data_IF_834277716804
#
_entry.id   IF_834277716804
#
_cell.length_a   1.000
_cell.length_b   1.000
_cell.length_c   1.000
_cell.angle_alpha   90.00
_cell.angle_beta   90.00
_cell.angle_gamma   90.00
#
_symmetry.space_group_name_H-M   'P 1'
#
loop_
_entity.id
_entity.type
_entity.pdbx_description
1 polymer ?
#
# COMPACT_ATOMS: atom_id res chain seq x y z
N UNK A 1 -0.41 5.30 17.02
CA UNK A 1 -0.38 4.11 16.32
C UNK A 1 -0.44 3.14 17.44
N UNK A 2 -0.78 2.00 16.98
CA UNK A 2 -0.80 1.20 18.36
C UNK A 2 0.36 -0.10 18.32
N UNK A 3 1.35 0.31 19.05
CA UNK A 3 2.35 -0.64 19.32
C UNK A 3 1.87 -2.20 18.80
N UNK A 4 2.37 -2.83 17.81
CA UNK A 4 2.31 -4.05 17.38
C UNK A 4 2.86 -5.10 18.60
N UNK A 5 2.41 -5.68 19.22
CA UNK A 5 2.82 -6.77 20.45
C UNK A 5 3.39 -8.34 20.17
N UNK A 6 3.04 -8.97 18.68
CA UNK A 6 3.84 -9.23 17.88
C UNK A 6 4.98 -9.93 17.40
N UNK A 7 6.15 -10.27 17.48
CA UNK A 7 7.09 -10.46 17.49
C UNK A 7 7.13 -11.17 15.92
N UNK A 8 7.80 -10.90 15.44
CA UNK A 8 7.97 -11.52 13.16
C UNK A 8 8.54 -12.96 13.97
N UNK A 9 7.76 -13.90 13.38
CA UNK A 9 8.38 -14.85 13.05
C UNK A 9 9.57 -15.34 12.48
N UNK A 10 9.37 -14.93 11.29
CA UNK A 10 10.54 -14.84 10.49
C UNK A 10 11.07 -13.16 10.20
N UNK A 11 12.35 -13.27 10.66
CA UNK A 11 12.57 -11.72 10.37
C UNK A 11 14.26 -11.17 9.19
N UNK A 12 14.12 -10.48 8.77
CA UNK A 12 15.04 -9.31 7.38
C UNK A 12 15.14 -10.67 6.57
N UNK A 13 13.90 -11.35 6.08
CA UNK A 13 13.67 -11.99 5.03
C UNK A 13 14.28 -11.41 3.69
N UNK A 14 15.54 -12.10 2.91
CA UNK A 14 15.84 -10.98 1.44
C UNK A 14 14.44 -11.57 0.61
N UNK A 15 13.91 -10.48 0.04
CA UNK A 15 13.16 -11.02 -1.14
C UNK A 15 13.51 -10.48 -2.46
N UNK A 16 14.64 -9.69 -2.75
CA UNK A 16 15.22 -9.36 -3.52
C UNK A 16 16.91 -9.06 -3.20
N UNK A 17 17.89 -9.07 -4.22
CA UNK A 17 19.52 -8.78 -4.01
C UNK A 17 19.64 -7.40 -4.54
N UNK A 18 19.31 -6.75 -4.97
CA UNK A 18 19.51 -5.57 -5.56
C UNK A 18 19.80 -4.49 -4.86
N UNK A 19 19.43 -4.78 -3.61
CA UNK A 19 19.63 -3.46 -2.23
C UNK A 19 19.68 -4.93 -0.97
N UNK A 20 20.42 -4.11 0.29
CA UNK A 20 20.38 -4.83 1.95
C UNK A 20 18.99 -4.15 2.11
N UNK A 21 18.39 -2.93 1.61
CA UNK A 21 16.97 -2.63 2.09
C UNK A 21 15.81 -3.81 1.53
N UNK A 22 16.07 -4.34 0.48
CA UNK A 22 15.24 -5.39 -0.26
C UNK A 22 14.90 -6.50 0.90
N UNK A 23 14.13 -6.51 1.68
CA UNK A 23 13.79 -7.27 3.14
C UNK A 23 12.32 -7.10 3.72
N UNK A 24 11.74 -8.25 4.10
CA UNK A 24 10.63 -8.08 4.89
C UNK A 24 10.65 -8.73 6.00
N UNK A 25 9.69 -9.08 6.91
CA UNK A 25 9.55 -9.19 8.09
C UNK A 25 8.17 -10.02 7.99
N UNK A 26 7.81 -11.35 8.22
CA UNK A 26 6.60 -12.42 8.39
C UNK A 26 6.48 -12.43 10.09
N UNK A 27 4.95 -12.39 10.23
CA UNK A 27 4.65 -12.94 10.89
C UNK A 27 3.31 -13.75 10.56
N UNK A 28 3.56 -14.99 11.17
CA UNK A 28 2.54 -16.03 11.55
C UNK A 28 1.21 -15.92 12.17
N UNK A 29 -0.04 -16.23 12.46
CA UNK A 29 -1.19 -16.86 13.34
C UNK A 29 -0.50 -18.16 13.67
N UNK A 30 -1.18 -18.55 14.85
CA UNK A 30 -1.51 -19.99 14.80
C UNK A 30 -2.19 -21.08 14.52
N UNK A 31 -1.62 -22.12 14.15
CA UNK A 31 -2.09 -23.25 13.20
C UNK A 31 -0.95 -23.46 12.04
N UNK A 32 -1.73 -24.54 11.36
CA UNK A 32 -0.27 -25.14 10.45
C UNK A 32 -0.54 -24.89 9.12
N UNK A 33 -1.56 -23.64 8.61
CA UNK A 33 -1.54 -22.83 7.65
C UNK A 33 -2.32 -23.95 6.77
N UNK A 34 -2.63 -23.83 5.25
CA UNK A 34 -1.50 -22.46 4.38
C UNK A 34 -2.67 -21.01 4.78
N UNK A 35 -2.15 -19.72 4.80
CA UNK A 35 -2.48 -19.00 5.76
C UNK A 35 -2.38 -17.68 4.80
N UNK A 36 -3.93 -16.93 4.81
CA UNK A 36 -4.02 -15.76 3.91
C UNK A 36 -2.76 -14.71 4.09
N UNK A 37 -2.58 -13.99 3.18
CA UNK A 37 -1.64 -13.16 3.19
C UNK A 37 -2.29 -11.85 3.17
N UNK A 38 -1.33 -10.39 3.88
CA UNK A 38 -1.48 -9.55 4.68
C UNK A 38 -0.30 -8.55 3.79
N UNK A 39 0.24 -8.50 3.01
CA UNK A 39 1.69 -7.45 2.82
C UNK A 39 1.04 -6.03 2.85
N UNK A 40 1.86 -5.74 4.00
CA UNK A 40 2.13 -4.43 4.89
C UNK A 40 2.96 -3.87 4.12
N UNK A 41 2.47 -2.22 4.12
CA UNK A 41 3.45 -1.45 3.30
C UNK A 41 3.60 -0.39 3.78
N UNK A 42 4.62 0.26 4.41
CA UNK A 42 4.99 1.38 5.57
C UNK A 42 5.05 2.69 4.63
N UNK A 43 3.99 3.72 5.29
CA UNK A 43 4.14 5.31 4.93
C UNK A 43 5.87 5.60 4.55
N UNK A 44 5.64 6.71 4.10
CA UNK A 44 7.18 7.85 3.57
C UNK A 44 7.72 7.22 2.63
N UNK A 45 7.89 7.91 1.86
CA UNK A 45 8.51 7.78 0.69
C UNK A 45 10.29 8.34 0.65
N UNK A 46 10.49 8.46 1.89
CA UNK A 46 11.77 9.09 2.60
C UNK A 46 12.26 8.62 3.31
N UNK A 47 11.68 8.19 3.92
CA UNK A 47 11.78 7.02 5.23
C UNK A 47 10.77 6.33 6.11
N UNK A 48 10.85 5.74 6.72
CA UNK A 48 10.35 4.56 7.26
C UNK A 48 10.71 3.07 7.00
N UNK A 49 10.09 2.11 7.95
CA UNK A 49 10.48 0.68 7.35
C UNK A 49 9.55 -0.27 8.08
N UNK A 50 10.00 -1.24 7.81
CA UNK A 50 8.77 -2.12 8.59
C UNK A 50 8.11 -2.78 9.82
N UNK A 51 8.76 -1.79 10.71
CA UNK A 51 9.12 -2.58 12.37
C UNK A 51 7.70 -2.56 13.00
N UNK A 52 6.58 -1.34 12.28
CA UNK A 52 5.23 -1.60 12.78
C UNK A 52 4.58 -1.64 11.99
N UNK A 53 4.11 -2.62 11.24
CA UNK A 53 2.99 -3.04 10.00
C UNK A 53 1.43 -2.72 11.26
N UNK A 54 0.79 -2.35 10.49
CA UNK A 54 -0.52 -1.94 11.05
C UNK A 54 -1.27 -3.13 11.25
N UNK A 55 -2.12 -3.07 12.31
CA UNK A 55 -3.33 -4.02 12.53
C UNK A 55 -3.00 -5.50 12.94
N UNK A 56 -1.28 -5.85 13.28
CA UNK A 56 -0.92 -6.89 12.71
C UNK A 56 -1.39 -7.97 13.89
N UNK A 57 -1.51 -7.41 15.07
CA UNK A 57 -2.16 -8.56 15.85
C UNK A 57 -3.48 -9.08 15.75
N UNK A 58 -4.72 -7.78 15.59
CA UNK A 58 -5.94 -7.77 14.84
C UNK A 58 -5.82 -9.00 13.85
N UNK A 59 -4.87 -8.95 12.68
CA UNK A 59 -4.96 -9.66 11.56
C UNK A 59 -4.25 -10.84 11.77
N UNK A 60 -3.46 -11.33 12.80
CA UNK A 60 -2.88 -12.58 13.12
C UNK A 60 -3.85 -13.19 14.14
N UNK A 61 -4.90 -12.39 14.44
CA UNK A 61 -5.64 -13.24 15.62
C UNK A 61 -7.43 -13.86 14.69
N UNK A 62 -6.86 -13.10 13.91
CA UNK A 62 -8.20 -13.56 12.50
C UNK A 62 -7.24 -14.40 11.23
N UNK A 63 -6.47 -15.11 11.86
CA UNK A 63 -6.02 -15.90 11.14
C UNK A 63 -5.14 -15.52 9.84
N UNK A 64 -5.23 -14.43 9.70
CA UNK A 64 -3.98 -13.68 8.32
C UNK A 64 -2.25 -13.94 8.82
N UNK A 65 -1.50 -14.56 7.91
CA UNK A 65 -0.03 -13.85 7.88
C UNK A 65 -0.01 -12.52 7.39
N UNK A 66 1.09 -11.86 8.02
CA UNK A 66 1.22 -10.57 7.56
C UNK A 66 2.72 -10.68 7.60
N UNK A 67 3.23 -9.46 5.84
CA UNK A 67 3.94 -9.61 5.66
C UNK A 67 4.54 -8.17 5.64
N UNK A 68 5.35 -7.83 6.43
CA UNK A 68 5.54 -6.33 6.56
C UNK A 68 7.11 -6.13 5.64
N UNK A 69 7.08 -5.32 4.14
CA UNK A 69 7.98 -4.95 3.68
C UNK A 69 8.71 -3.60 3.76
N UNK A 70 9.99 -3.60 3.23
CA UNK A 70 10.89 -2.91 3.49
C UNK A 70 11.10 -2.52 1.93
N UNK A 71 10.73 -1.55 1.35
CA UNK A 71 11.18 -0.86 -0.39
C UNK A 71 12.60 0.54 0.18
N UNK A 72 12.75 0.31 -1.26
CA UNK A 72 14.18 1.32 -1.64
C UNK A 72 13.33 2.44 -1.39
N UNK A 73 13.75 3.19 -0.50
CA UNK A 73 13.17 4.92 -0.28
C UNK A 73 13.34 5.75 -1.37
N UNK A 74 13.20 6.68 -1.67
CA UNK A 74 13.40 7.77 -2.56
C UNK A 74 15.08 8.16 -2.53
N UNK A 75 15.44 8.46 -1.47
CA UNK A 75 16.84 9.00 -1.17
C UNK A 75 18.14 7.65 -1.85
N UNK A 76 17.57 6.49 -1.82
CA UNK A 76 18.40 5.09 -2.09
C UNK A 76 18.00 4.78 -3.89
N UNK A 77 16.58 4.94 -4.39
CA UNK A 77 16.01 4.85 -5.72
C UNK A 77 15.18 5.75 -5.57
N UNK A 78 15.12 6.26 -6.98
CA UNK A 78 13.61 6.97 -7.88
C UNK A 78 12.73 5.98 -8.42
N UNK A 79 11.49 6.39 -8.28
CA UNK A 79 10.24 5.50 -8.83
C UNK A 79 10.56 5.35 -10.69
N UNK A 80 10.39 3.99 -10.94
CA UNK A 80 9.35 3.02 -10.18
C UNK A 80 9.91 2.01 -9.08
N UNK A 81 11.36 2.39 -8.33
CA UNK A 81 11.95 1.02 -7.53
C UNK A 81 10.99 0.60 -6.93
N UNK A 82 10.10 1.46 -6.14
CA UNK A 82 9.25 1.34 -4.87
C UNK A 82 8.14 0.15 -5.16
N UNK A 83 7.46 0.34 -6.26
CA UNK A 83 6.46 -0.43 -6.22
C UNK A 83 6.82 -1.69 -7.12
N UNK A 84 7.95 -1.58 -7.93
CA UNK A 84 8.95 -2.83 -8.15
C UNK A 84 9.62 -3.75 -7.36
N UNK A 85 10.14 -2.89 -5.92
CA UNK A 85 10.38 -4.28 -4.89
C UNK A 85 9.24 -4.54 -4.89
N UNK A 86 8.16 -3.84 -3.76
CA UNK A 86 6.72 -4.48 -3.50
C UNK A 86 5.96 -5.64 -4.41
N UNK A 87 6.14 -5.64 -5.86
CA UNK A 87 6.16 -6.45 -6.65
C UNK A 87 7.18 -7.72 -6.57
N UNK A 88 8.24 -7.27 -6.85
CA UNK A 88 9.38 -8.48 -6.44
C UNK A 88 9.15 -9.53 -4.97
N UNK A 89 8.56 -8.35 -3.48
CA UNK A 89 7.88 -9.07 -2.14
C UNK A 89 6.83 -10.28 -2.83
N UNK A 90 5.88 -9.65 -3.20
CA UNK A 90 4.67 -10.27 -3.67
C UNK A 90 5.04 -11.84 -4.24
N UNK A 91 5.84 -11.73 -5.13
CA UNK A 91 6.45 -12.68 -6.06
C UNK A 91 7.11 -13.73 -5.30
N UNK A 92 7.72 -13.32 -4.59
CA UNK A 92 8.56 -14.04 -3.59
C UNK A 92 8.13 -15.20 -2.51
N UNK A 93 7.11 -13.91 -1.63
CA UNK A 93 6.33 -14.73 -1.24
C UNK A 93 5.20 -16.25 -1.77
N UNK A 94 5.09 -15.18 -2.73
CA UNK A 94 4.50 -16.69 -3.38
C UNK A 94 4.95 -18.41 -4.15
N UNK A 95 6.10 -17.36 -4.49
CA UNK A 95 7.18 -18.80 -5.06
C UNK A 95 7.73 -19.71 -3.60
N UNK A 96 7.41 -19.07 -2.48
CA UNK A 96 7.89 -19.27 -1.34
C UNK A 96 6.95 -20.34 -0.28
N UNK A 97 5.64 -19.78 -0.93
CA UNK A 97 4.98 -19.74 -0.02
C UNK A 97 4.10 -21.53 0.61
N UNK A 98 4.90 -22.45 0.31
CA UNK A 98 5.08 -23.82 1.00
C UNK A 98 5.68 -23.73 2.03
N UNK A 99 7.27 -23.08 1.93
CA UNK A 99 8.28 -23.02 3.20
C UNK A 99 7.98 -22.32 4.55
N UNK A 100 6.93 -21.31 3.82
CA UNK A 100 6.29 -19.94 5.27
C UNK A 100 5.02 -20.28 5.51
N UNK A 101 4.53 -21.56 4.54
CA UNK A 101 3.04 -21.95 5.18
C UNK A 101 1.81 -20.83 4.86
N UNK A 102 2.32 -20.41 3.56
CA UNK A 102 0.82 -19.40 3.21
C UNK A 102 0.30 -19.74 1.59
N UNK A 103 -0.91 -19.42 1.61
CA UNK A 103 -1.59 -19.72 0.95
C UNK A 103 -1.01 -18.53 -0.67
N UNK A 104 -0.78 -19.31 -1.61
CA UNK A 104 -0.13 -18.68 -3.36
C UNK A 104 -1.59 -17.66 -3.36
N UNK A 105 -2.87 -18.12 -3.57
CA UNK A 105 -4.13 -17.91 -4.35
C UNK A 105 -4.55 -16.58 -3.41
N UNK A 106 -4.25 -16.44 -1.91
CA UNK A 106 -5.24 -15.12 -1.06
C UNK A 106 -4.18 -14.15 -1.08
N UNK A 107 -3.90 -13.39 -1.36
CA UNK A 107 -3.11 -12.14 -1.04
C UNK A 107 -3.85 -11.12 -1.15
N UNK A 108 -3.88 -10.24 -0.30
CA UNK A 108 -4.36 -8.69 0.19
C UNK A 108 -3.14 -7.56 0.33
N UNK A 109 -3.08 -6.45 -0.14
CA UNK A 109 -2.11 -5.43 0.30
C UNK A 109 -3.03 -4.42 1.27
N UNK A 110 -1.85 -3.69 2.37
CA UNK A 110 -2.87 -2.72 2.97
C UNK A 110 -1.64 -1.44 3.81
N UNK A 111 -1.92 -0.62 3.09
CA UNK A 111 -0.75 0.58 3.15
C UNK A 111 -1.23 1.64 3.63
N UNK A 112 -0.88 2.70 3.96
CA UNK A 112 -0.55 4.01 4.41
C UNK A 112 0.49 4.84 4.17
N UNK A 113 -0.30 5.75 3.85
CA UNK A 113 -0.06 7.31 3.33
C UNK A 113 0.71 6.97 2.04
N UNK A 114 2.19 6.86 1.95
CA UNK A 114 2.79 6.57 0.90
C UNK A 114 3.01 4.99 0.32
N UNK A 115 2.59 4.51 1.75
CA UNK A 115 2.49 2.89 1.39
C UNK A 115 0.91 2.52 1.08
N UNK A 116 -0.30 3.64 1.40
CA UNK A 116 -1.48 3.73 0.98
C UNK A 116 -0.93 3.80 -0.96
N UNK A 117 -0.14 4.92 -1.74
CA UNK A 117 -0.03 4.82 -2.66
C UNK A 117 0.10 3.78 -3.66
N UNK A 118 1.53 2.95 -3.01
CA UNK A 118 2.17 1.71 -3.44
C UNK A 118 1.49 0.87 -3.52
N UNK A 119 0.48 0.46 -2.28
CA UNK A 119 -0.63 -0.96 -2.44
C UNK A 119 -1.88 -0.15 -3.38
N UNK A 120 -2.04 0.44 -3.41
CA UNK A 120 -3.49 1.10 -5.08
C UNK A 120 -2.83 0.97 -6.43
N UNK A 121 -1.26 1.33 -6.54
CA UNK A 121 -0.91 1.17 -7.31
C UNK A 121 -0.93 -0.63 -7.96
N UNK A 122 -0.20 -0.95 -6.83
CA UNK A 122 0.26 -2.50 -6.74
C UNK A 122 -1.25 -3.15 -7.36
N UNK A 123 -2.53 -2.82 -6.14
CA UNK A 123 -4.04 -3.50 -7.34
C UNK A 123 -4.34 -2.44 -8.32
N UNK A 124 -3.70 -1.66 -8.70
CA UNK A 124 -4.32 -1.13 -10.06
C UNK A 124 -3.47 -1.51 -11.35
N UNK A 125 -2.31 -2.16 -11.42
CA UNK A 125 -1.30 -2.31 -12.20
C UNK A 125 -0.55 -4.05 -12.54
N UNK A 126 -1.59 -4.69 -12.01
CA UNK A 126 -1.48 -5.87 -12.55
C UNK A 126 -0.78 -6.76 -13.78
N UNK A 127 0.37 -6.96 -14.04
CA UNK A 127 0.79 -7.04 -15.51
C UNK A 127 0.96 -6.05 -16.10
N UNK A 128 1.38 -4.91 -15.52
CA UNK A 128 1.95 -3.46 -16.27
C UNK A 128 3.46 -3.88 -16.22
N UNK A 129 4.10 -4.14 -16.89
CA UNK A 129 5.46 -4.68 -17.71
C UNK A 129 6.06 -3.84 -16.99
N UNK A 130 6.06 -2.32 -17.29
CA UNK A 130 7.03 -1.22 -16.92
C UNK A 130 7.36 -1.23 -15.12
N UNK A 131 6.18 -1.46 -14.25
CA UNK A 131 6.72 -1.78 -13.15
C UNK A 131 6.04 -2.77 -12.31
N UNK A 132 6.69 -4.14 -13.41
CA UNK A 132 6.59 -5.36 -12.61
C UNK A 132 7.99 -5.85 -12.06
N UNK A 133 9.15 -4.92 -12.26
CA UNK A 133 10.73 -5.35 -12.12
C UNK A 133 11.08 -6.65 -12.05
N UNK A 134 10.93 -7.12 -13.15
CA UNK A 134 10.92 -8.64 -13.50
C UNK A 134 12.11 -9.39 -12.91
N UNK A 135 13.47 -8.85 -13.11
CA UNK A 135 14.67 -8.66 -12.95
C UNK A 135 15.19 -9.09 -11.37
N UNK A 136 14.21 -8.53 -10.41
CA UNK A 136 14.75 -8.74 -8.95
C UNK A 136 14.03 -10.05 -8.51
N UNK A 137 13.89 -10.92 -9.33
CA UNK A 137 13.59 -12.33 -9.27
C UNK A 137 11.77 -12.36 -9.05
N UNK A 138 11.74 -14.07 -9.68
CA UNK A 138 10.09 -14.79 -9.51
C UNK A 138 9.49 -14.43 -10.74
N UNK A 139 9.74 -14.35 -11.70
CA UNK A 139 9.33 -13.64 -12.80
C UNK A 139 8.07 -14.54 -13.39
N UNK A 140 8.34 -15.64 -12.90
CA UNK A 140 7.33 -16.63 -13.53
C UNK A 140 6.23 -16.70 -12.52
N UNK A 141 6.27 -15.82 -11.29
CA UNK A 141 5.15 -15.29 -10.39
C UNK A 141 4.12 -14.10 -10.56
N UNK A 142 2.76 -14.43 -9.95
CA UNK A 142 2.13 -13.00 -9.89
C UNK A 142 2.42 -12.23 -9.19
N UNK A 143 2.81 -10.86 -9.77
CA UNK A 143 2.74 -10.14 -8.13
C UNK A 143 1.19 -9.46 -8.07
N UNK A 144 0.31 -10.21 -8.63
CA UNK A 144 -1.06 -9.86 -8.71
C UNK A 144 -1.84 -9.81 -7.54
N UNK A 145 -2.74 -9.04 -6.38
CA UNK A 145 -3.46 -9.31 -5.06
C UNK A 145 -4.85 -9.63 -5.38
N UNK A 146 -5.95 -10.12 -4.72
CA UNK A 146 -7.03 -10.06 -4.74
C UNK A 146 -8.26 -9.26 -3.81
N UNK A 147 -7.31 -8.23 -3.12
CA UNK A 147 -8.12 -7.27 -2.20
C UNK A 147 -6.51 -5.96 -1.59
N UNK A 148 -7.28 -4.70 -1.64
CA UNK A 148 -6.69 -3.79 -1.46
C UNK A 148 -7.05 -2.82 -0.53
N UNK A 149 -6.63 -2.63 1.07
CA UNK A 149 -6.96 -2.07 2.26
C UNK A 149 -5.89 -0.27 2.05
N UNK A 150 -6.60 0.55 1.28
CA UNK A 150 -5.73 2.08 1.33
C UNK A 150 -6.16 2.90 2.59
N UNK A 151 -5.23 3.12 3.54
CA UNK A 151 -5.27 4.13 4.49
C UNK A 151 -4.86 5.13 3.94
N UNK A 152 -5.27 6.55 3.20
CA UNK A 152 -4.96 7.83 3.21
C UNK A 152 -3.99 7.84 2.10
N UNK A 153 -3.81 7.40 1.54
CA UNK A 153 -2.73 7.05 0.14
C UNK A 153 -3.21 8.05 -0.66
N UNK A 154 -1.91 9.18 -1.00
CA UNK A 154 -2.08 10.41 -2.05
C UNK A 154 -2.11 9.41 -3.74
N UNK A 155 -2.82 9.62 -4.68
CA UNK A 155 -2.91 9.43 -6.34
C UNK A 155 -2.24 10.50 -7.06
N UNK A 156 -3.36 11.25 -7.16
CA UNK A 156 -2.54 12.75 -8.14
C UNK A 156 -2.11 13.59 -7.48
N UNK A 157 -0.47 13.43 -7.49
CA UNK A 157 0.28 14.44 -6.90
C UNK A 157 0.13 16.10 -6.96
N UNK A 158 -0.39 15.50 -8.55
CA UNK A 158 -0.15 17.35 -9.44
C UNK A 158 -1.12 18.07 -8.49
N UNK A 159 -2.39 17.33 -8.08
CA UNK A 159 -3.65 18.36 -7.84
C UNK A 159 -3.84 18.60 -5.78
N UNK A 160 -2.66 18.05 -4.91
CA UNK A 160 -2.50 17.79 -3.98
C UNK A 160 -2.39 19.61 -3.41
N UNK A 161 -1.87 20.40 -3.87
CA UNK A 161 -1.48 22.28 -3.33
C UNK A 161 -2.63 22.49 -3.98
N UNK A 162 -3.44 22.37 -4.79
CA UNK A 162 -4.47 23.04 -5.81
C UNK A 162 -5.96 22.90 -4.35
N UNK A 163 -5.86 21.43 -4.15
CA UNK A 163 -6.83 20.72 -2.75
C UNK A 163 -6.94 21.22 -1.70
N UNK A 164 -5.14 21.81 -0.86
CA UNK A 164 -5.42 22.43 -0.18
C UNK A 164 -6.02 23.59 -0.05
N UNK A 165 -5.89 24.74 -1.16
CA UNK A 165 -6.09 26.03 -1.30
C UNK A 165 -7.30 26.37 -0.71
N UNK A 166 -7.03 27.48 -0.12
CA UNK A 166 -8.12 28.08 1.31
C UNK A 166 -8.30 27.08 2.22
N UNK A 167 -7.62 26.55 2.56
CA UNK A 167 -7.37 25.76 3.66
C UNK A 167 -6.30 25.92 4.71
N UNK A 168 -6.84 25.93 6.21
CA UNK A 168 -5.29 25.96 7.06
C UNK A 168 -4.74 24.98 6.92
N UNK A 169 -4.49 23.80 5.71
CA UNK A 169 -3.24 23.23 5.88
C UNK A 169 -1.99 23.48 5.26
N UNK A 170 -0.87 23.26 5.05
CA UNK A 170 0.63 23.91 4.12
C UNK A 170 -0.57 22.97 3.05
N UNK A 171 0.36 24.04 1.81
CA UNK A 171 0.10 23.49 0.12
C UNK A 171 1.55 23.64 0.26
N UNK A 172 2.37 22.16 0.26
CA UNK A 172 4.41 22.39 -0.38
C UNK A 172 4.30 21.09 -1.15
N UNK A 173 3.47 20.12 -1.40
CA UNK A 173 3.82 19.22 -2.34
C UNK A 173 4.43 19.65 -3.63
N UNK A 174 4.09 20.49 -4.05
CA UNK A 174 5.27 21.24 -5.08
C UNK A 174 6.36 21.78 -4.95
N UNK A 175 6.76 21.51 -3.86
CA UNK A 175 8.16 22.14 -3.66
C UNK A 175 9.24 20.43 -3.92
N UNK A 176 9.99 20.99 -4.18
CA UNK A 176 11.48 19.95 -4.88
C UNK A 176 11.97 19.24 -3.85
N UNK A 177 11.86 19.86 -2.64
CA UNK A 177 11.92 18.93 -0.95
C UNK A 177 10.88 18.01 -0.34
N UNK A 178 10.08 17.71 -1.38
CA UNK A 178 8.33 17.08 -1.09
C UNK A 178 8.46 15.93 -1.07
N UNK A 179 8.62 14.90 -0.45
CA UNK A 179 8.23 13.28 -0.90
C UNK A 179 7.68 12.81 -1.53
N UNK A 180 6.70 13.58 -2.91
CA UNK A 180 6.54 13.16 -3.93
C UNK A 180 7.58 13.68 -5.23
N UNK A 181 7.92 14.96 -5.26
CA UNK A 181 9.28 15.65 -5.89
C UNK A 181 10.57 14.51 -5.57
N UNK A 182 10.94 14.16 -4.54
CA UNK A 182 12.14 13.42 -4.18
C UNK A 182 11.49 11.93 -4.97
N UNK A 183 10.20 11.61 -4.99
CA UNK A 183 10.20 10.21 -5.21
C UNK A 183 10.44 10.09 -7.03
N UNK A 184 10.34 11.15 -7.89
CA UNK A 184 10.02 11.28 -9.00
C UNK A 184 11.43 11.91 -9.70
N UNK A 185 11.94 12.14 -8.40
CA UNK A 185 13.39 12.65 -8.79
C UNK A 185 13.58 14.60 -9.34
N UNK A 186 12.51 14.85 -9.23
CA UNK A 186 12.31 16.68 -10.05
C UNK A 186 10.91 17.27 -9.33
N UNK A 187 11.06 18.49 -9.11
CA UNK A 187 9.80 18.84 -8.82
C UNK A 187 8.17 18.89 -9.38
N UNK A 188 7.35 17.80 -8.94
CA UNK A 188 6.53 17.91 -9.66
C UNK A 188 5.70 18.18 -10.86
N UNK A 189 5.19 19.29 -10.77
CA UNK A 189 4.79 20.28 -11.53
C UNK A 189 5.25 20.37 -13.13
N UNK A 190 7.33 20.02 -12.61
CA UNK A 190 7.74 19.91 -13.89
C UNK A 190 8.17 18.63 -14.70
N UNK A 191 7.57 17.81 -14.22
CA UNK A 191 7.87 16.03 -14.79
C UNK A 191 6.46 15.66 -14.93
N UNK A 192 4.96 15.97 -15.47
CA UNK A 192 3.69 15.07 -14.84
C UNK A 192 3.90 13.79 -15.83
N UNK A 193 4.48 13.53 -16.94
CA UNK A 193 4.52 12.35 -17.09
C UNK A 193 5.18 11.16 -16.13
N UNK A 194 6.12 11.63 -15.22
CA UNK A 194 6.98 10.20 -14.08
C UNK A 194 5.83 10.63 -12.76
N UNK A 195 4.35 12.05 -12.96
CA UNK A 195 3.95 11.64 -11.79
C UNK A 195 2.51 10.73 -12.00
N UNK A 196 2.24 11.15 -13.40
CA UNK A 196 1.38 9.94 -14.03
C UNK A 196 1.70 8.51 -14.07
N UNK A 197 3.07 8.41 -14.26
CA UNK A 197 3.84 6.72 -14.17
C UNK A 197 3.26 6.39 -12.31
N UNK A 198 3.33 7.03 -11.84
CA UNK A 198 3.36 6.76 -10.05
C UNK A 198 1.56 6.77 -9.58
N UNK A 199 0.91 7.46 -10.05
CA UNK A 199 -0.61 7.73 -10.02
C UNK A 199 -1.40 6.45 -10.52
N UNK A 200 -2.06 5.99 -9.19
CA UNK A 200 -2.45 4.45 -9.27
C UNK A 200 -4.05 4.52 -10.40
N UNK A 201 -4.78 5.92 -10.54
CA UNK A 201 -5.52 5.87 -10.83
C UNK A 201 -5.19 5.69 -12.96
N UNK A 202 -4.15 5.65 -13.15
CA UNK A 202 -3.34 5.73 -14.73
C UNK A 202 -3.68 4.25 -15.55
N UNK A 203 -3.54 3.32 -13.93
CA UNK A 203 -3.63 2.27 -14.41
C UNK A 203 -5.02 1.26 -13.68
N UNK A 204 -5.83 2.10 -13.87
CA UNK A 204 -7.55 1.80 -13.43
C UNK A 204 -8.16 1.11 -14.42
N UNK A 205 -8.45 -0.51 -14.19
CA UNK A 205 -9.30 -0.96 -14.94
C UNK A 205 -10.02 -1.90 -14.81
N UNK A 206 -10.80 -3.01 -15.49
CA UNK A 206 -12.04 -3.87 -15.08
C UNK A 206 -11.24 -5.40 -14.50
N UNK A 207 -9.92 -4.90 -14.27
CA UNK A 207 -9.06 -6.23 -13.63
C UNK A 207 -8.43 -5.55 -11.93
N UNK A 208 -8.88 -4.52 -12.13
CA UNK A 208 -8.46 -4.13 -10.32
C UNK A 208 -9.38 -4.77 -9.30
N UNK A 209 -8.68 -5.59 -8.59
CA UNK A 209 -8.93 -5.90 -7.21
C UNK A 209 -9.88 -5.41 -6.48
N UNK A 210 -10.99 -5.57 -5.98
CA UNK A 210 -12.03 -4.48 -4.89
C UNK A 210 -11.06 -3.74 -4.00
N UNK A 211 -11.33 -2.67 -3.38
CA UNK A 211 -10.61 -1.90 -2.82
C UNK A 211 -11.77 -0.96 -1.28
N UNK A 212 -10.96 -1.28 0.03
CA UNK A 212 -11.41 -0.78 1.21
C UNK A 212 -10.55 0.87 0.95
N UNK A 213 -10.96 2.20 1.03
CA UNK A 213 -10.18 3.01 1.20
C UNK A 213 -10.44 4.09 2.63
N UNK A 214 -9.73 4.17 2.96
CA UNK A 214 -10.28 5.31 3.99
C UNK A 214 -9.39 6.20 4.45
N UNK A 215 -9.71 7.03 4.82
CA UNK A 215 -9.43 8.85 5.00
C UNK A 215 -9.51 9.70 6.31
N UNK A 216 -8.58 10.41 6.75
CA UNK A 216 -9.33 11.38 8.10
C UNK A 216 -9.87 12.58 7.48
N UNK A 217 -10.75 12.97 7.77
CA UNK A 217 -11.64 14.66 6.80
C UNK A 217 -10.47 15.46 7.67
N UNK A 218 -10.09 15.34 8.60
CA UNK A 218 -9.11 16.56 8.74
C UNK A 218 -7.24 16.51 8.52
N UNK A 219 -7.47 15.46 7.80
CA UNK A 219 -5.90 15.49 7.33
C UNK A 219 -5.30 17.05 6.06
N UNK A 220 -4.31 16.95 6.67
CA UNK A 220 -3.52 18.02 6.16
C UNK A 220 -1.88 18.11 5.66
N UNK A 221 -1.85 16.46 5.41
CA UNK A 221 -0.55 15.89 4.71
C UNK A 221 -0.92 15.30 3.53
N UNK A 222 -2.33 14.53 3.28
CA UNK A 222 -2.65 14.33 2.31
C UNK A 222 -4.07 14.46 2.05
N UNK A 223 -4.43 15.27 1.05
CA UNK A 223 -5.98 16.06 0.64
C UNK A 223 -7.16 14.49 0.81
N UNK A 224 -8.32 14.84 1.43
CA UNK A 224 -9.03 13.32 1.58
C UNK A 224 -9.79 13.66 -0.14
N UNK A 225 -9.67 14.62 -0.82
CA UNK A 225 -10.22 14.76 -1.88
C UNK A 225 -9.34 13.15 -3.01
N UNK A 226 -7.80 13.35 -2.57
CA UNK A 226 -6.96 12.03 -3.56
C UNK A 226 -7.58 10.91 -3.38
N UNK A 227 -8.41 10.30 -2.09
CA UNK A 227 -8.81 8.83 -1.98
C UNK A 227 -10.11 9.07 -2.92
N UNK A 228 -11.17 10.24 -2.63
CA UNK A 228 -12.30 10.55 -3.90
C UNK A 228 -12.06 10.20 -5.19
N UNK A 229 -11.05 11.13 -5.46
CA UNK A 229 -10.28 10.23 -6.46
C UNK A 229 -10.16 9.33 -7.74
N UNK A 230 -8.95 8.30 -6.65
CA UNK A 230 -9.04 6.89 -6.59
C UNK A 230 -10.81 6.17 -6.88
N UNK A 231 -11.36 6.35 -5.24
CA UNK A 231 -12.58 5.60 -5.47
C UNK A 231 -13.69 5.70 -7.11
N UNK A 232 -13.90 7.69 -7.23
CA UNK A 232 -14.44 6.96 -8.25
C UNK A 232 -14.37 6.63 -9.46
N UNK A 233 -12.45 6.75 -9.72
CA UNK A 233 -12.46 6.31 -10.45
C UNK A 233 -12.35 4.47 -11.16
N UNK A 234 -11.75 4.24 -9.30
CA UNK A 234 -12.07 2.60 -9.32
C UNK A 234 -13.73 2.10 -9.75
N UNK A 235 -14.76 3.04 -9.08
CA UNK A 235 -16.58 2.59 -8.96
C UNK A 235 -16.79 2.68 -10.65
N UNK A 236 -15.88 3.63 -11.02
CA UNK A 236 -16.07 3.46 -13.04
C UNK A 236 -15.87 2.23 -14.03
N UNK A 237 -14.66 1.44 -13.38
CA UNK A 237 -14.41 0.51 -14.15
C UNK A 237 -14.62 -0.78 -13.00
N UNK A 238 -14.88 -0.83 -12.02
CA UNK A 238 -15.08 -2.04 -11.68
C UNK A 238 -16.77 -2.27 -10.41
N UNK A 239 -17.04 -1.29 -10.90
CA UNK A 239 -18.77 -1.21 -10.06
C UNK A 239 -18.68 -0.73 -8.69
N UNK A 240 -19.79 0.28 -8.02
CA UNK A 240 -19.58 0.16 -6.65
C UNK A 240 -19.58 -0.75 -5.48
N UNK A 241 -19.82 -1.72 -6.39
CA UNK A 241 -20.13 -3.10 -5.14
C UNK A 241 -18.62 -3.53 -4.65
N UNK A 242 -17.86 -3.54 -5.21
CA UNK A 242 -16.68 -3.67 -5.62
C UNK A 242 -15.26 -2.41 -4.68
N UNK A 243 -15.93 -1.79 -4.72
CA UNK A 243 -14.74 -0.16 -3.84
C UNK A 243 -15.43 0.69 -2.46
N UNK A 244 -15.29 0.43 -1.63
CA UNK A 244 -15.58 1.28 -0.31
C UNK A 244 -14.67 2.49 0.06
N UNK A 245 -15.38 3.12 0.28
CA UNK A 245 -14.94 4.68 0.54
C UNK A 245 -15.26 5.03 2.07
N UNK A 246 -14.09 4.99 3.28
CA UNK A 246 -14.61 5.38 4.46
C UNK A 246 -14.39 6.60 4.65
N UNK A 247 -14.73 8.01 5.01
CA UNK A 247 -14.49 8.98 5.62
C UNK A 247 -14.61 9.22 7.24
N UNK A 248 -12.97 9.19 8.00
CA UNK A 248 -13.00 8.84 9.42
C UNK A 248 -12.99 10.48 9.98
N UNK A 249 -14.79 11.11 10.45
CA UNK A 249 -14.64 11.96 10.83
C UNK A 249 -13.59 12.38 11.78
N UNK A 250 -13.28 13.78 11.66
CA UNK A 250 -11.92 14.47 12.62
C UNK A 250 -10.95 13.86 12.99
N UNK A 251 -10.55 12.40 11.65
CA UNK A 251 -9.21 11.84 11.95
C UNK A 251 -8.17 12.88 10.63
N UNK A 252 -7.25 13.25 11.56
CA UNK A 252 -6.05 13.63 10.90
C UNK A 252 -5.22 12.64 10.11
N UNK A 253 -3.91 12.30 9.67
CA UNK A 253 -2.63 12.02 9.08
C UNK A 253 -2.37 10.77 9.83
N UNK A 254 -3.57 9.70 9.81
CA UNK A 254 -3.36 8.88 11.14
C UNK A 254 -4.30 9.02 12.05
N UNK A 255 -3.83 8.38 13.47
CA UNK A 255 -4.75 8.40 14.35
C UNK A 255 -5.71 7.12 14.99
N UNK A 256 -6.12 7.34 16.43
CA UNK A 256 -6.45 6.41 16.66
C UNK A 256 -8.20 6.16 16.38
N UNK A 257 -8.88 6.77 15.64
CA UNK A 257 -10.27 6.23 14.59
C UNK A 257 -9.62 5.25 13.69
N UNK A 258 -8.66 5.03 13.03
CA UNK A 258 -8.20 4.30 12.32
C UNK A 258 -7.93 2.81 12.56
N UNK A 259 -7.36 2.77 14.25
CA UNK A 259 -6.67 1.15 14.55
C UNK A 259 -7.88 1.40 15.56
N UNK A 260 -8.92 2.03 15.89
CA UNK A 260 -10.08 1.66 17.08
C UNK A 260 -10.77 0.15 16.47
N UNK A 261 -11.21 -0.39 17.39
CA UNK A 261 -11.80 -2.08 17.08
C UNK A 261 -13.04 -1.85 16.21
N UNK A 262 -13.39 -0.73 15.72
CA UNK A 262 -14.98 -0.78 14.99
C UNK A 262 -13.92 -0.70 13.58
N UNK A 263 -13.15 -0.21 12.95
CA UNK A 263 -13.10 0.63 12.06
C UNK A 263 -11.56 -0.98 11.71
N UNK A 264 -10.94 -1.95 12.67
CA UNK A 264 -10.13 -2.60 12.44
C UNK A 264 -11.49 -4.11 11.72
N UNK A 265 -12.75 -4.09 12.80
CA UNK A 265 -13.72 -4.75 12.11
C UNK A 265 -14.19 -4.31 11.08
N UNK A 266 -13.80 -3.28 10.12
CA UNK A 266 -14.29 -3.05 8.59
C UNK A 266 -13.04 -3.73 7.74
N UNK A 267 -12.10 -3.58 8.20
CA UNK A 267 -10.72 -3.59 7.52
C UNK A 267 -10.99 -5.65 7.36
N UNK A 268 -11.45 -6.36 8.31
CA UNK A 268 -11.76 -8.14 8.60
C UNK A 268 -12.38 -8.09 7.94
N UNK A 269 -13.87 -7.61 8.12
CA UNK A 269 -14.72 -7.70 6.87
C UNK A 269 -14.65 -7.97 5.58
N UNK A 270 -13.85 -6.85 5.41
CA UNK A 270 -13.58 -6.41 3.64
C UNK A 270 -12.47 -7.52 3.30
N UNK A 271 -11.31 -8.30 4.46
CA UNK A 271 -10.56 -9.20 3.96
C UNK A 271 -11.10 -10.20 3.87
N UNK A 272 -11.93 -10.53 4.73
CA UNK A 272 -12.44 -12.52 4.85
C UNK A 272 -14.13 -12.01 3.45
N UNK A 273 -14.36 -10.96 2.93
CA UNK A 273 -14.97 -10.72 1.92
C UNK A 273 -14.24 -11.48 0.77
N UNK A 274 -13.28 -10.92 0.74
CA UNK A 274 -12.45 -10.62 -0.30
C UNK A 274 -11.56 -12.02 -0.66
N UNK A 275 -10.74 -12.76 0.22
CA UNK A 275 -9.52 -13.03 0.86
C UNK A 275 -10.43 -14.99 0.42
N UNK A 276 -11.35 -15.28 0.30
CA UNK A 276 -11.95 -16.81 0.10
C UNK A 276 -11.64 -17.80 -0.18
#
# INVERSE_FOLDING_TARGET
MTVVNAMPTYKDIAYASASPTQKLDLYLPEGDGPFPVVVDVHGGFMMGDKSNPAGTDELLANGYAVASVDYRLSGEAKAPAQIQDIKAAVRFLRANAGEYKLDPERFAAFGQSAGGNLVALLGTSCGVEALEGAVLGNADQSSCVQAVVDWFGPTDFLQMDQQFAGTSCPANHDDASSPESQLVGAPIQTVPDKVQFVNPITYVSAKAPPFLIQHGTADCNVPPQQSQLLYDALVSAIGADNVTLTLLEGASHGGAQFSDAANMQLVLDFLASNLK
#
